data_IF_514369498732
#
_entry.id   IF_514369498732
#
_cell.length_a   1.000
_cell.length_b   1.000
_cell.length_c   1.000
_cell.angle_alpha   90.00
_cell.angle_beta   90.00
_cell.angle_gamma   90.00
#
_symmetry.space_group_name_H-M   'P 1'
#
loop_
_entity.id
_entity.type
_entity.pdbx_description
1 polymer ?
#
# COMPACT_ATOMS: atom_id res chain seq x y z
N UNK A 1 -29.83 33.78 27.06
CA UNK A 1 -29.46 32.71 25.74
C UNK A 1 -28.85 33.66 25.09
N UNK A 2 -27.72 33.05 24.64
CA UNK A 2 -27.49 33.59 23.50
C UNK A 2 -27.47 32.78 22.13
N UNK A 3 -28.39 33.98 21.15
CA UNK A 3 -28.98 33.20 19.97
C UNK A 3 -27.56 33.14 19.29
N UNK A 4 -27.62 31.90 18.98
CA UNK A 4 -26.48 31.32 18.16
C UNK A 4 -26.74 32.32 16.28
N UNK A 5 -25.31 32.57 16.35
CA UNK A 5 -25.24 33.54 15.26
C UNK A 5 -25.41 32.43 13.94
N UNK A 6 -25.99 33.49 13.13
CA UNK A 6 -27.10 32.34 11.61
C UNK A 6 -25.71 32.89 10.70
N UNK A 7 -24.91 33.13 11.56
CA UNK A 7 -23.14 33.18 10.35
C UNK A 7 -22.79 31.83 9.61
N UNK A 8 -22.53 31.60 9.24
CA UNK A 8 -21.32 30.32 8.49
C UNK A 8 -20.13 30.17 9.45
N UNK A 9 -19.87 29.16 10.24
CA UNK A 9 -18.71 28.63 10.72
C UNK A 9 -17.35 29.23 9.85
N UNK A 10 -17.49 29.72 9.26
CA UNK A 10 -15.88 29.74 8.02
C UNK A 10 -16.52 30.76 7.12
N UNK A 11 -15.72 31.78 6.74
CA UNK A 11 -15.77 32.65 5.30
C UNK A 11 -15.44 31.72 4.46
N UNK A 12 -16.16 31.79 3.09
CA UNK A 12 -15.78 31.07 1.62
C UNK A 12 -14.48 31.05 1.56
N UNK A 13 -13.64 32.37 1.77
CA UNK A 13 -12.59 32.22 0.84
C UNK A 13 -11.42 31.77 2.11
N UNK A 14 -11.81 31.03 3.23
CA UNK A 14 -10.94 30.34 3.85
C UNK A 14 -10.75 28.66 3.84
N UNK A 15 -12.33 28.36 3.49
CA UNK A 15 -12.73 27.01 2.95
C UNK A 15 -11.97 26.56 1.64
N UNK A 16 -12.61 27.53 0.72
CA UNK A 16 -12.73 27.08 -0.45
C UNK A 16 -11.36 27.03 -1.23
N UNK A 17 -10.10 27.60 -0.95
CA UNK A 17 -8.69 27.05 -1.45
C UNK A 17 -8.48 26.40 -1.00
N UNK A 18 -8.17 25.81 -0.08
CA UNK A 18 -7.66 24.44 0.39
C UNK A 18 -8.45 23.22 0.15
N UNK A 19 -10.14 23.34 -0.14
CA UNK A 19 -10.55 22.19 -0.61
C UNK A 19 -10.05 22.17 -2.36
N UNK A 20 -10.26 23.24 -3.02
CA UNK A 20 -9.89 23.67 -4.15
C UNK A 20 -8.32 22.74 -4.65
N UNK A 21 -7.65 23.12 -3.85
CA UNK A 21 -5.78 22.57 -3.51
C UNK A 21 -5.90 20.97 -3.19
N UNK A 22 -6.67 20.52 -2.60
CA UNK A 22 -7.08 18.78 -2.38
C UNK A 22 -7.58 18.44 -3.07
N UNK A 23 -8.64 18.74 -4.00
CA UNK A 23 -9.16 18.53 -5.22
C UNK A 23 -7.99 18.25 -6.29
N UNK A 24 -7.65 19.16 -6.36
CA UNK A 24 -5.96 18.93 -7.62
C UNK A 24 -5.26 18.05 -7.30
N UNK A 25 -4.45 18.36 -6.03
CA UNK A 25 -3.91 16.89 -5.73
C UNK A 25 -4.82 15.78 -5.81
N UNK A 26 -6.07 15.06 -5.36
CA UNK A 26 -6.43 13.88 -5.94
C UNK A 26 -6.41 13.64 -6.69
N UNK A 27 -6.81 14.25 -8.11
CA UNK A 27 -7.33 14.24 -9.68
C UNK A 27 -5.82 13.99 -9.94
N UNK A 28 -4.57 14.79 -10.08
CA UNK A 28 -3.35 14.36 -9.86
C UNK A 28 -3.11 12.96 -9.20
N UNK A 29 -3.00 12.77 -8.02
CA UNK A 29 -3.09 11.21 -7.81
C UNK A 29 -3.84 10.38 -8.79
N UNK A 30 -4.83 10.16 -8.79
CA UNK A 30 -5.47 9.54 -9.80
C UNK A 30 -5.29 9.32 -11.07
N UNK A 31 -4.69 10.86 -11.54
CA UNK A 31 -3.86 10.75 -13.33
C UNK A 31 -2.54 9.68 -12.83
N UNK A 32 -1.65 10.10 -11.77
CA UNK A 32 -0.47 9.31 -11.86
C UNK A 32 -0.87 7.84 -11.11
N UNK A 33 -1.44 7.17 -10.43
CA UNK A 33 -2.00 6.23 -10.65
C UNK A 33 -2.59 5.56 -11.32
N UNK A 34 -2.58 5.76 -13.03
CA UNK A 34 -2.38 5.36 -14.39
C UNK A 34 -1.61 4.19 -14.71
N UNK A 35 -0.30 5.28 -14.40
CA UNK A 35 1.26 4.82 -14.57
C UNK A 35 1.95 4.28 -13.45
N UNK A 36 1.53 3.84 -12.56
CA UNK A 36 1.89 3.18 -11.91
C UNK A 36 1.50 1.79 -11.59
N UNK A 37 2.63 1.01 -11.63
CA UNK A 37 3.06 -0.40 -11.82
C UNK A 37 2.33 -1.37 -10.12
N UNK A 38 1.07 -1.44 -10.82
CA UNK A 38 -0.14 -2.09 -9.42
C UNK A 38 -0.47 -2.96 -10.15
N UNK A 39 -0.78 -3.89 -9.02
CA UNK A 39 -2.22 -5.37 -9.27
C UNK A 39 -3.54 -4.23 -9.78
N UNK A 40 -3.88 -4.60 -10.86
CA UNK A 40 -5.50 -3.96 -11.11
C UNK A 40 -6.49 -3.53 -10.41
N UNK A 41 -6.38 -4.77 -9.47
CA UNK A 41 -7.83 -4.77 -8.49
C UNK A 41 -7.52 -3.92 -7.74
N UNK A 42 -5.93 -3.48 -6.71
CA UNK A 42 -5.71 -2.76 -5.76
C UNK A 42 -5.52 -0.99 -6.36
N UNK A 43 -5.32 -0.82 -8.28
CA UNK A 43 -5.47 0.26 -8.58
C UNK A 43 -6.85 0.71 -8.68
N UNK A 44 -8.01 -0.07 -8.67
CA UNK A 44 -9.19 0.32 -8.65
C UNK A 44 -9.75 0.77 -7.40
N UNK A 45 -9.72 -0.40 -6.21
CA UNK A 45 -10.03 0.20 -5.00
C UNK A 45 -9.39 1.56 -4.35
N UNK A 46 -7.68 1.57 -4.93
CA UNK A 46 -7.78 3.64 -4.52
C UNK A 46 -8.05 4.40 -5.58
N UNK A 47 -8.53 4.12 -6.52
CA UNK A 47 -9.15 5.24 -7.43
C UNK A 47 -10.66 5.23 -7.05
N UNK A 48 -11.63 4.58 -6.54
CA UNK A 48 -12.51 4.58 -6.02
C UNK A 48 -12.55 5.13 -4.84
N UNK A 49 -11.29 4.87 -3.95
CA UNK A 49 -10.69 5.69 -3.00
C UNK A 49 -10.77 6.99 -2.75
N UNK A 50 -10.01 7.52 -3.78
CA UNK A 50 -9.96 9.09 -4.46
C UNK A 50 -10.98 9.98 -4.79
N UNK A 51 -12.11 8.78 -5.18
CA UNK A 51 -13.17 9.53 -6.52
C UNK A 51 -14.45 10.10 -4.60
N UNK A 52 -14.37 8.86 -3.96
CA UNK A 52 -15.16 9.15 -2.48
C UNK A 52 -14.62 10.28 -2.21
N UNK A 53 -13.01 10.47 -2.24
CA UNK A 53 -12.22 12.01 -1.14
C UNK A 53 -12.44 12.91 -2.10
N UNK A 54 -13.21 12.80 -3.44
CA UNK A 54 -12.99 14.11 -4.10
C UNK A 54 -14.51 14.49 -3.77
N UNK A 55 -15.55 13.51 -4.12
CA UNK A 55 -16.94 13.89 -3.37
C UNK A 55 -16.94 14.56 -2.12
N UNK A 56 -16.37 14.53 -1.52
CA UNK A 56 -16.38 14.81 0.00
C UNK A 56 -16.02 16.36 -0.03
N UNK A 57 -15.10 16.79 -0.73
CA UNK A 57 -15.09 18.26 -0.52
C UNK A 57 -16.13 18.99 -1.22
N UNK A 58 -17.33 19.31 -2.13
CA UNK A 58 -17.73 20.08 -2.29
C UNK A 58 -18.68 19.84 -1.13
N UNK A 59 -18.87 18.67 -0.26
CA UNK A 59 -19.90 18.47 0.86
C UNK A 59 -18.79 19.24 2.23
N UNK A 60 -17.94 19.39 2.22
CA UNK A 60 -17.05 20.09 3.30
C UNK A 60 -17.35 21.60 2.99
N UNK A 61 -17.42 22.08 1.54
CA UNK A 61 -17.42 23.45 1.52
C UNK A 61 -18.97 24.00 1.84
N UNK A 62 -20.01 23.15 1.52
CA UNK A 62 -21.49 23.52 1.54
C UNK A 62 -21.47 23.87 3.32
N UNK A 63 -20.72 22.59 3.98
CA UNK A 63 -20.99 22.35 5.58
C UNK A 63 -20.68 23.36 5.72
N UNK A 64 -19.33 24.50 5.93
CA UNK A 64 -18.68 25.19 6.66
C UNK A 64 -18.72 26.73 5.85
N UNK A 65 -19.01 26.61 5.07
CA UNK A 65 -18.71 28.04 4.19
C UNK A 65 -20.61 28.47 3.78
N UNK A 66 -21.48 27.47 3.51
CA UNK A 66 -22.76 27.87 3.35
C UNK A 66 -23.87 27.40 4.33
N UNK A 67 -24.15 25.92 5.12
CA UNK A 67 -24.39 25.75 5.44
C UNK A 67 -24.97 26.42 7.43
N UNK A 68 -25.94 26.90 7.65
CA UNK A 68 -26.02 27.41 8.38
C UNK A 68 -27.31 26.53 9.78
N UNK A 69 -26.89 26.30 10.97
CA UNK A 69 -27.88 25.95 11.90
C UNK A 69 -28.93 26.63 11.97
N UNK A 70 -29.49 27.94 11.40
CA UNK A 70 -31.20 28.29 10.95
C UNK A 70 -31.90 27.44 10.09
N UNK A 71 -31.12 26.60 9.68
CA UNK A 71 -31.84 25.40 8.61
C UNK A 71 -31.57 23.97 9.01
N UNK A 72 -31.93 23.58 9.80
CA UNK A 72 -31.27 22.36 10.68
C UNK A 72 -31.37 21.07 9.47
N UNK A 73 -32.94 21.05 8.46
CA UNK A 73 -32.98 19.89 7.66
C UNK A 73 -32.19 20.25 6.77
N UNK A 74 -31.18 20.61 5.88
CA UNK A 74 -30.20 20.80 4.42
C UNK A 74 -29.27 20.58 5.88
N UNK A 75 -28.59 21.25 6.83
CA UNK A 75 -28.08 20.70 7.62
C UNK A 75 -27.21 19.26 8.30
N UNK A 76 -28.29 19.37 8.75
CA UNK A 76 -28.89 16.93 9.07
C UNK A 76 -28.44 16.43 7.51
N UNK A 77 -28.79 17.11 6.28
CA UNK A 77 -28.97 15.91 5.46
C UNK A 77 -27.38 15.72 5.04
N UNK A 78 -26.40 16.88 4.65
CA UNK A 78 -25.55 17.55 4.35
C UNK A 78 -24.37 16.66 5.44
N UNK A 79 -24.76 16.40 6.95
CA UNK A 79 -23.85 15.70 7.84
C UNK A 79 -23.96 13.78 7.62
N UNK A 80 -25.29 13.53 7.38
CA UNK A 80 -25.53 12.23 7.14
C UNK A 80 -24.87 12.03 6.19
N UNK A 81 -24.77 12.72 5.17
CA UNK A 81 -24.10 12.16 3.97
C UNK A 81 -22.72 12.03 3.82
N UNK A 82 -21.91 12.96 4.72
CA UNK A 82 -20.74 13.24 4.93
C UNK A 82 -20.13 11.93 5.62
N UNK A 83 -21.03 11.44 7.01
CA UNK A 83 -20.66 10.52 7.81
C UNK A 83 -21.04 9.06 6.72
N UNK A 84 -22.19 9.52 6.05
CA UNK A 84 -22.66 8.30 4.98
C UNK A 84 -21.05 7.85 3.63
N UNK A 85 -20.01 9.08 3.15
CA UNK A 85 -19.35 8.48 2.54
C UNK A 85 -18.25 8.18 3.45
N UNK A 86 -17.82 9.26 4.54
CA UNK A 86 -16.73 8.69 5.40
C UNK A 86 -16.96 6.79 6.16
N UNK A 87 -18.09 6.51 6.04
CA UNK A 87 -18.21 5.18 6.18
C UNK A 87 -18.08 4.21 4.71
N UNK A 88 -18.33 4.89 3.84
CA UNK A 88 -17.98 4.54 2.71
C UNK A 88 -16.20 4.44 2.61
N UNK A 89 -15.56 5.21 3.03
CA UNK A 89 -14.02 5.28 3.02
C UNK A 89 -13.44 4.07 3.99
N UNK A 90 -14.20 3.55 4.81
CA UNK A 90 -13.89 2.80 5.85
C UNK A 90 -13.86 1.50 5.40
N UNK A 91 -15.30 1.29 5.10
CA UNK A 91 -15.90 -0.44 3.88
C UNK A 91 -14.48 -0.49 2.93
N UNK A 92 -14.41 0.75 2.09
CA UNK A 92 -13.14 0.33 0.76
C UNK A 92 -11.77 0.25 1.81
N UNK A 93 -11.23 0.97 2.45
CA UNK A 93 -10.42 0.92 3.68
C UNK A 93 -9.88 -0.66 4.24
N UNK A 94 -10.98 -1.16 4.57
CA UNK A 94 -11.36 -2.53 4.91
C UNK A 94 -10.93 -3.43 3.84
N UNK A 95 -11.86 -3.53 2.60
CA UNK A 95 -11.57 -4.22 1.53
C UNK A 95 -10.43 -4.39 0.97
N UNK A 96 -9.59 -2.85 1.01
CA UNK A 96 -8.23 -2.73 0.54
C UNK A 96 -7.11 -4.13 1.45
N UNK A 97 -7.29 -3.14 2.97
CA UNK A 97 -6.50 -4.17 3.71
C UNK A 97 -6.69 -6.10 3.50
N UNK A 98 -7.70 -6.23 3.32
CA UNK A 98 -8.38 -7.49 3.10
C UNK A 98 -7.67 -8.21 1.78
N UNK A 99 -7.99 -7.73 0.94
CA UNK A 99 -7.37 -7.89 -0.51
C UNK A 99 -5.73 -7.82 -0.15
N UNK A 100 -4.94 -7.06 0.62
CA UNK A 100 -3.26 -6.95 0.44
C UNK A 100 -2.89 -7.70 1.40
N UNK A 101 -4.00 -8.34 2.38
CA UNK A 101 -3.21 -9.15 3.17
C UNK A 101 -3.31 -10.61 2.50
N UNK A 102 -4.11 -11.13 1.80
CA UNK A 102 -4.33 -11.70 0.87
C UNK A 102 -2.92 -12.25 -0.34
N UNK A 103 -2.97 -11.29 -0.72
CA UNK A 103 -1.21 -11.26 -1.59
C UNK A 103 -0.18 -11.05 -1.08
N UNK A 104 -0.20 -11.05 0.10
CA UNK A 104 0.57 -10.80 1.43
C UNK A 104 1.27 -12.51 1.91
N UNK A 105 0.03 -13.20 1.86
CA UNK A 105 0.13 -14.85 2.04
C UNK A 105 0.28 -15.24 1.46
N UNK A 106 -0.16 -15.30 -0.40
CA UNK A 106 0.70 -15.94 -1.46
C UNK A 106 2.37 -15.66 -1.65
N UNK A 107 2.55 -14.35 -1.93
CA UNK A 107 3.62 -13.99 -1.94
C UNK A 107 4.88 -14.36 -1.05
N UNK A 108 4.42 -14.61 0.42
CA UNK A 108 5.41 -14.92 1.83
C UNK A 108 5.58 -16.78 1.37
N UNK A 109 4.25 -17.54 0.72
CA UNK A 109 4.32 -18.86 0.72
C UNK A 109 5.28 -19.19 -0.69
N UNK A 110 5.27 -18.17 -1.85
CA UNK A 110 6.10 -18.19 -3.01
C UNK A 110 7.72 -18.21 -2.39
N UNK A 111 8.24 -16.75 -1.81
CA UNK A 111 9.37 -16.80 -1.03
C UNK A 111 10.02 -17.57 -0.18
N UNK A 112 9.26 -18.55 0.65
CA UNK A 112 9.50 -19.84 1.28
C UNK A 112 10.10 -20.96 -0.09
N UNK A 113 9.12 -21.04 -0.75
CA UNK A 113 9.55 -22.19 -1.51
C UNK A 113 10.36 -21.66 -2.38
N UNK A 114 10.84 -20.75 -2.75
CA UNK A 114 12.29 -20.35 -3.41
C UNK A 114 13.26 -20.20 -2.51
N UNK A 115 13.21 -19.97 -0.90
CA UNK A 115 14.39 -19.58 -0.37
C UNK A 115 14.45 -21.86 -0.06
N UNK A 116 13.83 -22.45 -0.13
CA UNK A 116 13.88 -23.99 0.31
C UNK A 116 14.79 -24.51 -0.86
N UNK A 117 14.31 -24.20 -2.34
CA UNK A 117 15.06 -24.31 -3.63
C UNK A 117 16.06 -24.09 -3.49
N UNK A 118 16.57 -22.84 -3.08
CA UNK A 118 18.23 -22.05 -3.03
C UNK A 118 18.65 -23.01 -1.97
N UNK A 119 18.72 -23.01 -0.92
CA UNK A 119 19.02 -23.97 0.20
C UNK A 119 19.05 -25.49 -0.43
N UNK A 120 18.64 -25.94 -1.15
CA UNK A 120 18.67 -27.51 -1.62
C UNK A 120 19.39 -27.31 -2.77
N UNK A 121 19.86 -26.42 -3.67
CA UNK A 121 20.97 -26.12 -4.79
C UNK A 121 21.93 -25.60 -4.00
N UNK A 122 22.37 -25.07 -2.65
CA UNK A 122 23.68 -24.61 -2.20
C UNK A 122 23.88 -25.78 -1.41
N UNK A 123 23.07 -26.90 -0.78
CA UNK A 123 23.56 -27.94 -0.15
C UNK A 123 24.42 -28.88 -1.20
N UNK A 124 23.14 -29.07 -2.58
CA UNK A 124 23.73 -30.20 -3.62
C UNK A 124 25.00 -30.14 -4.34
N UNK A 125 25.50 -28.29 -4.25
CA UNK A 125 26.90 -28.00 -4.82
C UNK A 125 27.66 -28.24 -3.75
N UNK A 126 27.51 -27.90 -2.57
CA UNK A 126 28.43 -28.09 -1.15
C UNK A 126 28.92 -29.91 -1.01
N UNK A 127 27.92 -30.53 -1.54
CA UNK A 127 27.53 -31.83 -1.43
C UNK A 127 29.02 -32.74 -2.56
N UNK A 128 28.66 -31.91 -3.77
CA UNK A 128 29.22 -32.63 -5.37
C UNK A 128 30.90 -31.95 -4.53
N UNK A 129 30.88 -30.89 -4.21
CA UNK A 129 32.62 -30.20 -3.99
C UNK A 129 33.56 -31.42 -2.60
N UNK A 130 32.53 -31.63 -2.02
CA UNK A 130 32.94 -32.86 -0.82
C UNK A 130 33.11 -34.28 -1.52
N UNK A 131 32.37 -34.64 -2.53
CA UNK A 131 32.58 -36.04 -3.16
C UNK A 131 33.94 -36.16 -3.70
N UNK A 132 34.15 -34.87 -4.83
CA UNK A 132 35.09 -34.71 -5.94
C UNK A 132 36.63 -34.93 -4.91
N UNK A 133 36.74 -34.11 -3.64
CA UNK A 133 37.77 -34.02 -2.85
C UNK A 133 38.18 -35.03 -2.02
N UNK A 134 37.24 -36.22 -1.99
CA UNK A 134 37.39 -37.64 -1.49
C UNK A 134 37.39 -39.04 -2.40
N UNK A 135 37.36 -38.37 -3.63
CA UNK A 135 37.75 -39.27 -5.01
C UNK A 135 39.00 -38.68 -5.74
N UNK A 136 39.56 -37.55 -5.79
CA UNK A 136 40.85 -37.32 -5.84
C UNK A 136 41.80 -38.70 -5.29
N UNK A 137 42.66 -39.76 -5.82
CA UNK A 137 42.96 -40.31 -4.83
C UNK A 137 44.28 -39.19 -4.44
N UNK A 138 44.89 -38.67 -3.09
CA UNK A 138 45.35 -38.46 -2.88
C UNK A 138 47.14 -38.34 -3.58
N UNK A 139 47.13 -37.59 -4.26
CA UNK A 139 48.80 -37.32 -5.25
C UNK A 139 49.71 -36.75 -4.21
N UNK A 140 49.11 -36.75 -2.66
CA UNK A 140 49.83 -36.76 -1.51
C UNK A 140 51.40 -37.76 -2.24
N UNK A 141 52.31 -37.44 -3.06
CA UNK A 141 53.60 -37.15 -2.67
C UNK A 141 54.42 -38.94 -2.50
N UNK A 142 53.63 -39.86 -3.33
CA UNK A 142 55.18 -40.11 -3.48
C UNK A 142 56.41 -39.82 -3.88
N UNK A 143 56.83 -38.48 -2.92
CA UNK A 143 58.25 -38.69 -2.63
C UNK A 143 58.50 -40.44 -2.67
N UNK A 144 58.74 -40.91 -3.35
CA UNK A 144 59.91 -40.73 -4.45
C UNK A 144 61.07 -40.81 -3.02
N UNK A 145 61.35 -42.14 -2.61
CA UNK A 145 62.43 -42.99 -2.01
C UNK A 145 63.46 -42.87 -2.78
N UNK A 146 63.70 -42.32 -3.69
CA UNK A 146 64.88 -42.70 -4.77
C UNK A 146 66.48 -41.31 -4.11
N UNK A 147 66.68 -42.09 -3.56
CA UNK A 147 68.06 -41.85 -3.48
C UNK A 147 68.79 -42.25 -1.92
N UNK A 148 69.27 -43.83 -2.11
CA UNK A 148 70.36 -44.43 -1.11
C UNK A 148 71.58 -44.00 -2.43
N UNK A 149 72.61 -43.89 -2.37
CA UNK A 149 73.74 -44.54 -1.44
C UNK A 149 74.52 -43.91 -0.93
N UNK A 150 75.46 -44.51 0.12
CA UNK A 150 77.10 -44.53 0.72
C UNK A 150 77.32 -43.58 1.23
#
# INVERSE_FOLDING_TARGET
MMAAADVPALPLWVVVPPAAGLMLILAGYVLAMRHADMPASRRRIRTAGSIVMMATQPLIVYLFGIGTSANPRPFMLTWAMLIGLLGMLVVLAMLDAINSSRLMSHQRRELRRERRRMQEDVYRIVSEHRQRDVGEPNLRLADTDENEPR
#
